data_IF_742575651342
#
_entry.id   IF_742575651342
#
_cell.length_a   1.000
_cell.length_b   1.000
_cell.length_c   1.000
_cell.angle_alpha   90.00
_cell.angle_beta   90.00
_cell.angle_gamma   90.00
#
_symmetry.space_group_name_H-M   'P 1'
#
loop_
_entity.id
_entity.type
_entity.pdbx_description
1 polymer ?
#
# COMPACT_ATOMS: atom_id res chain seq x y z
N UNK A 1 24.48 2.57 13.39
CA UNK A 1 23.08 3.04 14.27
C UNK A 1 22.95 3.94 12.74
N UNK A 2 21.21 3.16 12.53
CA UNK A 2 20.87 3.96 11.03
C UNK A 2 20.41 5.24 10.87
N UNK A 3 21.07 6.16 10.47
CA UNK A 3 20.67 7.30 10.13
C UNK A 3 19.24 7.88 9.49
N UNK A 4 18.89 6.94 8.62
CA UNK A 4 17.82 6.93 8.09
C UNK A 4 16.35 7.01 8.94
N UNK A 5 16.57 5.73 10.26
CA UNK A 5 15.36 5.44 10.78
C UNK A 5 15.34 6.98 12.50
N UNK A 6 16.32 8.12 12.30
CA UNK A 6 16.19 9.21 12.91
C UNK A 6 15.82 10.34 11.86
N UNK A 7 15.89 10.21 10.52
CA UNK A 7 15.40 11.15 9.96
C UNK A 7 13.84 11.09 9.53
N UNK A 8 12.97 9.74 9.62
CA UNK A 8 11.90 9.08 9.36
C UNK A 8 11.41 10.00 10.44
N UNK A 9 11.53 9.51 12.12
CA UNK A 9 10.57 9.78 12.39
C UNK A 9 10.81 11.50 13.19
N UNK A 10 11.44 12.83 12.47
CA UNK A 10 11.68 13.72 12.99
C UNK A 10 9.89 14.56 12.68
N UNK A 11 9.66 15.22 13.16
CA UNK A 11 8.56 16.35 12.54
C UNK A 11 8.90 17.20 11.42
N UNK A 12 8.44 16.63 9.94
CA UNK A 12 8.94 17.75 9.02
C UNK A 12 7.55 18.11 8.37
N UNK A 13 6.76 19.06 8.40
CA UNK A 13 5.39 19.20 7.81
C UNK A 13 5.54 19.52 6.46
N UNK A 14 6.27 19.64 5.72
CA UNK A 14 6.64 20.12 4.59
C UNK A 14 6.35 18.80 3.77
N UNK A 15 7.42 17.77 4.40
CA UNK A 15 7.16 16.53 3.85
C UNK A 15 6.01 15.65 3.80
N UNK A 16 5.29 16.14 5.42
CA UNK A 16 4.08 15.14 5.63
C UNK A 16 3.09 15.49 4.81
N UNK A 17 3.14 17.25 4.32
CA UNK A 17 2.17 17.62 4.08
C UNK A 17 2.02 17.11 2.14
N UNK A 18 3.59 16.55 1.57
CA UNK A 18 3.54 16.11 0.52
C UNK A 18 3.22 14.94 0.28
N UNK A 19 3.68 14.03 1.06
CA UNK A 19 3.08 12.83 1.48
C UNK A 19 1.79 12.34 1.70
N UNK A 20 0.79 13.14 2.49
CA UNK A 20 -0.48 13.13 2.39
C UNK A 20 -1.09 14.01 0.79
N UNK A 21 -0.58 14.47 0.68
CA UNK A 21 -1.31 14.73 -0.88
C UNK A 21 -0.91 13.56 -1.95
N UNK A 22 -0.01 13.10 -1.65
CA UNK A 22 0.40 11.66 -2.97
C UNK A 22 -0.36 10.56 -2.24
N UNK A 23 -0.85 10.74 -1.24
CA UNK A 23 -1.37 9.53 -0.24
C UNK A 23 -2.59 9.75 -1.13
N UNK A 24 -3.29 10.91 -1.08
CA UNK A 24 -4.62 11.19 -1.11
C UNK A 24 -5.02 10.75 -3.26
N UNK A 25 -3.75 11.04 -3.50
CA UNK A 25 -4.09 11.04 -5.46
C UNK A 25 -4.24 9.47 -5.47
N UNK A 26 -2.89 8.94 -4.96
CA UNK A 26 -2.90 7.16 -5.54
C UNK A 26 -4.17 6.77 -5.20
N UNK A 27 -4.05 6.83 -3.55
CA UNK A 27 -6.33 6.53 -3.46
C UNK A 27 -7.30 6.84 -4.22
N UNK A 28 -7.20 7.89 -4.59
CA UNK A 28 -8.18 7.98 -6.12
C UNK A 28 -7.89 7.17 -7.15
N UNK A 29 -6.86 6.99 -7.61
CA UNK A 29 -6.46 6.38 -8.95
C UNK A 29 -6.67 4.73 -8.27
N UNK A 30 -6.86 4.55 -7.61
CA UNK A 30 -7.13 3.15 -6.70
C UNK A 30 -8.57 2.66 -6.77
N UNK A 31 -9.36 3.87 -5.96
CA UNK A 31 -10.82 3.70 -6.34
C UNK A 31 -10.72 3.73 -7.77
N UNK A 32 -10.67 4.24 -8.60
CA UNK A 32 -11.38 4.05 -9.72
C UNK A 32 -10.42 3.53 -10.88
N UNK A 33 -9.79 2.41 -10.38
CA UNK A 33 -8.94 1.40 -11.20
C UNK A 33 -8.31 2.57 -12.29
N UNK A 34 -7.87 3.49 -12.13
CA UNK A 34 -6.90 4.30 -12.97
C UNK A 34 -5.96 4.15 -12.89
N UNK A 35 -4.89 3.31 -13.87
CA UNK A 35 -3.84 2.36 -13.65
C UNK A 35 -2.64 3.23 -14.49
N UNK A 36 -3.16 4.09 -15.13
CA UNK A 36 -2.12 4.83 -16.28
C UNK A 36 -1.81 6.03 -15.15
N UNK A 37 -2.73 6.93 -14.34
CA UNK A 37 -2.59 8.11 -13.41
C UNK A 37 -1.54 7.76 -12.23
N UNK A 38 -2.12 6.57 -11.72
CA UNK A 38 -1.32 5.85 -10.94
C UNK A 38 0.29 5.35 -11.26
N UNK A 39 0.57 4.57 -12.55
CA UNK A 39 1.67 4.79 -12.57
C UNK A 39 2.94 6.19 -13.04
N UNK A 40 1.66 7.29 -12.73
CA UNK A 40 2.55 8.37 -13.01
C UNK A 40 3.24 8.63 -11.23
N UNK A 41 2.50 7.96 -10.25
CA UNK A 41 2.99 8.22 -8.93
C UNK A 41 3.94 7.41 -8.93
N UNK A 42 4.47 6.01 -9.41
CA UNK A 42 5.55 5.28 -9.05
C UNK A 42 6.83 5.56 -9.45
N UNK A 43 7.95 4.89 -8.90
CA UNK A 43 9.52 5.16 -9.59
C UNK A 43 9.48 4.37 -10.28
N UNK A 44 9.89 4.83 -11.51
CA UNK A 44 10.56 4.52 -13.09
C UNK A 44 10.93 3.51 -13.03
N UNK A 45 12.30 2.98 -11.92
CA UNK A 45 13.35 1.99 -12.24
C UNK A 45 12.90 0.77 -10.47
N UNK A 46 12.49 1.74 -9.49
CA UNK A 46 11.76 0.05 -8.73
C UNK A 46 10.85 -0.46 -8.95
N UNK A 47 9.71 0.82 -9.92
CA UNK A 47 8.07 0.08 -9.78
C UNK A 47 7.49 0.31 -8.38
N UNK A 48 6.15 -0.81 -8.39
CA UNK A 48 5.65 -0.24 -7.24
C UNK A 48 5.03 -2.09 -7.20
N UNK A 49 5.20 -2.24 -5.80
CA UNK A 49 5.31 -3.32 -5.09
C UNK A 49 3.72 -3.27 -4.30
N UNK A 50 3.03 -4.61 -4.63
CA UNK A 50 1.61 -4.71 -4.27
C UNK A 50 2.22 -5.86 -2.60
N UNK A 51 1.48 -5.64 -1.73
CA UNK A 51 1.65 -6.61 -0.71
C UNK A 51 -0.07 -6.84 0.10
N UNK A 52 -0.60 -8.32 0.13
CA UNK A 52 -1.82 -8.01 0.35
C UNK A 52 -2.05 -8.47 1.82
N UNK A 53 -1.12 -8.74 2.40
CA UNK A 53 -0.86 -8.64 3.92
C UNK A 53 0.62 -7.32 4.06
N UNK A 54 0.30 -7.55 5.97
CA UNK A 54 1.34 -7.10 6.83
C UNK A 54 2.37 -7.16 6.47
N UNK A 55 3.07 -8.26 6.39
CA UNK A 55 3.89 -8.67 6.09
C UNK A 55 4.19 -9.03 4.65
N UNK A 56 5.27 -7.64 4.15
CA UNK A 56 5.98 -7.91 2.68
C UNK A 56 6.65 -8.72 2.44
N UNK A 57 6.49 -9.91 1.33
CA UNK A 57 6.69 -11.32 1.18
C UNK A 57 7.70 -10.27 -0.61
N UNK A 58 8.88 -10.25 0.06
CA UNK A 58 9.98 -9.63 -0.92
C UNK A 58 10.02 -10.72 -2.11
N UNK A 59 9.61 -12.04 -1.61
CA UNK A 59 9.80 -13.40 -3.16
C UNK A 59 8.71 -13.60 -3.78
N UNK A 60 7.61 -13.39 -3.07
CA UNK A 60 6.68 -13.53 -3.61
C UNK A 60 5.13 -12.16 -4.23
N UNK A 61 5.67 -10.96 -3.37
CA UNK A 61 5.03 -9.98 -4.04
C UNK A 61 5.04 -9.63 -4.88
N UNK A 62 4.07 -9.26 -5.89
CA UNK A 62 4.75 -8.22 -7.47
C UNK A 62 5.33 -7.56 -6.96
N UNK A 63 5.62 -6.99 -8.09
CA UNK A 63 6.43 -5.44 -8.45
C UNK A 63 5.73 -5.34 -9.61
N UNK A 64 4.81 -4.01 -10.00
CA UNK A 64 4.88 -3.90 -11.19
C UNK A 64 5.43 -2.58 -11.76
N UNK A 65 6.31 -2.34 -12.86
CA UNK A 65 6.87 -1.34 -13.43
C UNK A 65 5.61 -0.45 -13.92
N UNK A 66 5.62 1.11 -14.06
CA UNK A 66 5.08 2.01 -14.96
C UNK A 66 4.32 1.55 -16.07
N UNK A 67 5.17 1.12 -16.78
CA UNK A 67 4.79 0.82 -18.50
C UNK A 67 3.76 -0.16 -18.39
N UNK A 68 3.87 -1.39 -17.39
CA UNK A 68 2.88 -2.40 -17.61
C UNK A 68 1.90 -1.41 -16.55
N UNK A 69 1.30 -1.09 -15.95
CA UNK A 69 0.59 -0.15 -15.14
C UNK A 69 -0.51 0.41 -16.43
N UNK A 70 0.55 1.11 -17.10
CA UNK A 70 -0.09 2.46 -18.13
C UNK A 70 -0.92 0.94 -19.12
N UNK A 71 -0.18 0.07 -19.56
CA UNK A 71 -0.72 -1.13 -20.46
C UNK A 71 -2.10 -1.59 -19.91
N UNK A 72 -2.08 -1.57 -18.79
CA UNK A 72 -3.17 -2.82 -17.99
C UNK A 72 -4.67 -1.84 -17.31
N UNK A 73 -4.06 -0.16 -18.05
CA UNK A 73 -5.66 0.77 -18.28
C UNK A 73 -6.49 -0.22 -19.00
N UNK A 74 -6.31 -1.05 -20.35
CA UNK A 74 -7.18 -1.23 -20.90
C UNK A 74 -7.31 -3.11 -20.31
N UNK A 75 -8.74 -3.32 -19.83
CA UNK A 75 -9.08 -4.32 -18.96
C UNK A 75 -9.12 -5.71 -20.01
N UNK A 76 -8.72 -5.66 -20.96
CA UNK A 76 -8.38 -6.52 -21.69
C UNK A 76 -7.21 -7.17 -22.02
N UNK A 77 -6.32 -6.67 -21.46
CA UNK A 77 -5.32 -6.60 -21.24
C UNK A 77 -4.09 -7.18 -20.00
N UNK A 78 -5.00 -7.03 -19.18
CA UNK A 78 -4.76 -7.68 -17.86
C UNK A 78 -4.63 -8.93 -17.69
N UNK A 79 -3.81 -9.53 -17.34
CA UNK A 79 -4.04 -10.57 -17.24
C UNK A 79 -4.19 -11.53 -15.92
N UNK A 80 -4.62 -12.61 -15.71
CA UNK A 80 -4.70 -12.89 -14.16
C UNK A 80 -3.01 -13.37 -14.05
N UNK A 81 -2.90 -13.54 -12.84
CA UNK A 81 -1.33 -13.19 -12.15
C UNK A 81 -1.60 -13.72 -10.57
N UNK A 82 0.11 -14.16 -10.47
CA UNK A 82 -0.37 -14.36 -8.59
C UNK A 82 0.29 -13.33 -8.05
N UNK A 83 -0.77 -13.05 -7.14
CA UNK A 83 -0.20 -11.80 -6.05
C UNK A 83 0.37 -12.06 -4.89
N UNK A 84 0.56 -13.29 -4.53
CA UNK A 84 1.02 -13.50 -3.16
C UNK A 84 -0.02 -14.91 -3.02
N UNK A 85 0.01 -15.45 -2.03
CA UNK A 85 -1.20 -16.36 -0.84
C UNK A 85 -1.84 -16.14 0.02
N UNK A 86 -2.75 -15.84 0.13
CA UNK A 86 -4.08 -15.94 1.36
C UNK A 86 -3.54 -16.06 2.74
N UNK A 87 -3.20 -15.20 3.82
CA UNK A 87 -3.06 -15.40 4.82
C UNK A 87 -3.65 -16.92 5.82
N UNK A 88 -5.17 -16.81 5.83
CA UNK A 88 -5.51 -17.33 6.51
C UNK A 88 -6.24 -18.66 5.95
N UNK A 89 -5.63 -19.08 4.26
CA UNK A 89 -5.96 -20.29 3.48
C UNK A 89 -5.26 -20.94 3.13
N UNK A 90 -4.28 -19.95 2.74
CA UNK A 90 -2.69 -20.51 2.03
C UNK A 90 -2.86 -20.72 0.65
N UNK A 91 -4.46 -20.28 0.00
CA UNK A 91 -4.31 -20.42 -1.39
C UNK A 91 -3.88 -19.05 -2.11
N UNK A 92 -3.49 -19.68 -3.54
CA UNK A 92 -2.77 -18.35 -4.54
C UNK A 92 -4.09 -17.71 -4.98
N UNK A 93 -3.41 -15.77 -4.34
CA UNK A 93 -3.91 -15.15 -4.84
C UNK A 93 -4.18 -14.99 -6.70
N UNK A 94 -4.66 -15.46 -7.17
CA UNK A 94 -5.04 -15.47 -8.74
C UNK A 94 -6.04 -14.38 -9.28
N UNK A 95 -5.67 -13.70 -9.57
CA UNK A 95 -6.50 -12.18 -10.35
C UNK A 95 -5.53 -11.47 -11.18
N UNK A 96 -6.78 -10.92 -11.83
CA UNK A 96 -6.30 -9.63 -12.84
C UNK A 96 -5.81 -8.02 -11.56
N UNK A 97 -5.30 -7.45 -12.03
CA UNK A 97 -4.80 -6.42 -11.28
C UNK A 97 -6.17 -5.63 -10.76
N UNK A 98 -7.07 -4.97 -12.06
CA UNK A 98 -8.38 -4.75 -10.78
C UNK A 98 -9.65 -5.29 -9.94
N UNK A 99 -9.21 -6.60 -10.30
CA UNK A 99 -9.91 -8.06 -9.26
C UNK A 99 -8.86 -7.83 -7.76
N UNK A 100 -7.82 -8.09 -8.08
CA UNK A 100 -6.90 -7.83 -6.96
C UNK A 100 -6.76 -6.27 -5.87
N UNK A 101 -6.84 -5.01 -6.70
CA UNK A 101 -7.00 -4.14 -5.43
C UNK A 101 -8.46 -4.14 -5.14
N UNK A 102 -9.07 -4.37 -5.91
CA UNK A 102 -10.78 -4.67 -5.38
C UNK A 102 -11.02 -5.40 -4.09
N UNK A 103 -9.92 -6.37 -4.08
CA UNK A 103 -10.72 -7.48 -3.01
C UNK A 103 -9.57 -7.62 -1.94
N UNK A 104 -7.81 -6.83 -2.70
CA UNK A 104 -7.26 -7.45 -1.21
C UNK A 104 -6.09 -5.62 -0.85
N UNK A 105 -6.70 -4.65 -1.47
CA UNK A 105 -5.84 -3.44 -1.44
C UNK A 105 -7.08 -2.33 -1.17
N UNK A 106 -8.01 -1.98 -1.91
CA UNK A 106 -8.96 -1.40 -1.79
C UNK A 106 -9.95 -1.78 -1.63
N UNK A 107 -10.14 -2.62 -0.67
CA UNK A 107 -11.78 -3.30 0.19
C UNK A 107 -12.12 -2.22 1.11
N UNK A 108 -12.22 -1.39 1.15
CA UNK A 108 -12.73 -0.49 1.57
C UNK A 108 -12.57 1.63 0.76
N UNK A 109 -13.15 2.57 1.46
CA UNK A 109 -12.84 3.54 1.08
C UNK A 109 -12.26 4.64 1.82
N UNK A 110 -10.70 3.84 2.01
CA UNK A 110 -9.42 4.49 2.26
C UNK A 110 -9.79 5.80 2.19
N UNK A 111 -10.11 6.96 1.18
CA UNK A 111 -10.02 8.30 1.49
C UNK A 111 -10.65 9.07 2.52
N UNK A 112 -11.79 7.89 3.15
CA UNK A 112 -12.37 8.60 4.16
C UNK A 112 -11.93 7.87 5.42
N UNK A 113 -10.73 7.47 5.28
CA UNK A 113 -10.78 6.56 6.48
C UNK A 113 -10.48 7.28 8.56
N UNK A 114 -10.40 6.78 9.29
CA UNK A 114 -11.04 7.39 10.33
C UNK A 114 -9.30 7.99 10.65
N UNK A 115 -8.17 7.96 10.03
CA UNK A 115 -7.23 8.29 10.57
C UNK A 115 -6.28 7.89 9.23
N UNK A 116 -5.15 8.95 9.34
CA UNK A 116 -4.17 9.38 8.13
C UNK A 116 -2.99 9.61 9.19
N UNK A 117 -2.01 8.79 9.45
CA UNK A 117 -0.36 9.19 9.77
C UNK A 117 0.46 8.91 8.86
N UNK A 118 1.59 9.81 9.09
CA UNK A 118 3.02 9.77 8.49
C UNK A 118 3.56 8.98 8.99
N UNK A 119 4.54 8.25 8.88
CA UNK A 119 5.73 7.23 9.39
C UNK A 119 5.21 6.47 10.89
N UNK A 120 3.81 6.16 10.93
CA UNK A 120 3.66 5.95 12.20
C UNK A 120 2.18 5.22 12.05
N UNK A 121 2.66 3.75 12.87
CA UNK A 121 1.64 2.37 12.60
C UNK A 121 0.47 3.06 13.77
N UNK A 122 -1.03 2.39 13.15
CA UNK A 122 -1.66 2.27 13.94
C UNK A 122 -2.54 1.14 13.73
N UNK A 123 -2.68 0.54 12.90
CA UNK A 123 -3.52 -0.94 12.66
C UNK A 123 -2.23 -1.89 13.64
N UNK A 124 -2.76 -2.42 14.30
CA UNK A 124 -1.63 -3.91 14.78
C UNK A 124 -2.22 -4.83 14.31
N UNK A 125 -2.11 -6.08 14.11
CA UNK A 125 -2.58 -7.53 14.04
C UNK A 125 -1.81 -8.48 14.72
N UNK A 126 -2.24 -9.50 14.13
CA UNK A 126 -1.56 -10.71 14.76
C UNK A 126 -0.31 -11.09 13.38
N UNK A 127 -0.52 -10.49 12.61
CA UNK A 127 0.50 -11.06 11.27
C UNK A 127 2.11 -10.01 11.57
N UNK A 128 2.95 -10.29 11.65
CA UNK A 128 4.35 -9.83 11.84
C UNK A 128 4.24 -8.66 10.68
N UNK A 129 4.30 -7.29 10.89
CA UNK A 129 4.73 -6.40 10.12
C UNK A 129 6.08 -6.08 9.93
N UNK A 130 7.24 -6.63 9.03
CA UNK A 130 8.02 -5.84 8.34
C UNK A 130 8.52 -4.97 7.51
N UNK A 131 7.66 -3.77 7.30
CA UNK A 131 7.65 -2.92 6.07
C UNK A 131 8.86 -1.76 6.44
N UNK A 132 9.51 -1.78 7.85
CA UNK A 132 10.56 -1.24 7.83
C UNK A 132 12.04 -1.59 7.83
N UNK A 133 11.61 -2.68 7.77
CA UNK A 133 13.08 -4.07 7.62
C UNK A 133 13.31 -3.94 5.77
N UNK A 134 12.17 -3.98 5.15
CA UNK A 134 12.33 -4.23 3.11
C UNK A 134 12.47 -2.53 2.91
N UNK A 135 12.04 -1.40 3.74
CA UNK A 135 11.54 0.12 3.32
C UNK A 135 12.36 0.79 4.53
N UNK A 136 13.75 0.79 4.90
CA UNK A 136 14.63 1.24 5.59
C UNK A 136 14.72 2.84 5.58
N UNK A 137 14.86 3.12 4.43
CA UNK A 137 15.24 4.41 3.72
C UNK A 137 13.70 5.34 3.16
N UNK A 138 12.75 4.61 3.20
CA UNK A 138 11.91 5.05 3.22
C UNK A 138 10.04 5.65 3.71
N UNK A 139 9.36 6.70 3.04
CA UNK A 139 8.44 6.95 4.59
C UNK A 139 6.93 6.19 4.09
N UNK A 140 6.58 6.73 4.82
CA UNK A 140 5.10 5.51 4.54
C UNK A 140 4.01 6.58 5.56
N UNK A 141 2.77 6.57 4.25
CA UNK A 141 1.71 6.93 5.14
C UNK A 141 0.66 5.64 5.35
N UNK A 142 0.09 5.99 6.79
CA UNK A 142 -0.69 4.39 6.80
C UNK A 142 -2.26 5.41 7.43
N UNK A 143 -3.34 4.77 6.34
CA UNK A 143 -5.00 4.77 6.50
C UNK A 143 -5.28 3.81 6.90
N UNK A 144 -6.40 4.35 8.39
CA UNK A 144 -6.75 3.52 9.35
C UNK A 144 -8.24 3.30 9.33
N UNK A 145 -9.08 2.32 9.34
CA UNK A 145 -10.52 2.23 9.91
C UNK A 145 -10.55 1.60 11.58
N UNK A 146 -11.29 1.68 12.43
CA UNK A 146 -10.65 1.39 13.41
C UNK A 146 -11.67 0.20 13.86
N UNK A 147 -12.76 0.04 12.68
CA UNK A 147 -13.38 -1.57 12.70
C UNK A 147 -15.04 -0.79 11.89
N UNK A 148 -15.79 -1.50 11.82
CA UNK A 148 -16.98 -1.30 10.65
C UNK A 148 -18.60 -1.50 11.62
N UNK A 149 -18.45 -2.95 12.05
CA UNK A 149 -19.48 -3.67 13.06
C UNK A 149 -18.69 -3.85 14.35
N UNK A 150 -19.71 -3.06 15.43
CA UNK A 150 -19.43 -3.17 16.50
C UNK A 150 -19.39 -4.63 17.35
N UNK A 151 -20.32 -5.26 16.94
CA UNK A 151 -20.24 -7.01 16.96
C UNK A 151 -18.80 -7.65 16.77
N UNK A 152 -17.77 -6.95 16.09
CA UNK A 152 -16.51 -7.43 16.18
C UNK A 152 -15.69 -6.98 17.10
N UNK A 153 -16.34 -6.15 17.87
CA UNK A 153 -14.81 -5.24 18.83
C UNK A 153 -13.55 -4.38 18.12
N UNK A 154 -14.17 -4.17 16.74
CA UNK A 154 -12.39 -3.64 16.63
C UNK A 154 -11.88 -4.64 15.52
N UNK A 155 -12.26 -5.90 15.62
CA UNK A 155 -11.68 -6.96 15.01
C UNK A 155 -11.46 -6.96 13.48
N UNK A 156 -12.39 -5.87 13.02
CA UNK A 156 -12.87 -5.84 11.61
C UNK A 156 -12.24 -4.43 11.04
N UNK A 157 -11.02 -3.86 12.02
CA UNK A 157 -10.20 -3.05 11.76
C UNK A 157 -9.93 -3.25 10.45
N UNK A 158 -9.06 -1.64 9.36
CA UNK A 158 -8.39 -2.40 8.41
C UNK A 158 -7.69 -0.69 8.21
N UNK A 159 -6.28 -1.20 7.01
CA UNK A 159 -5.51 -0.55 7.05
C UNK A 159 -4.62 -0.44 5.72
N UNK A 160 -4.35 0.58 5.16
CA UNK A 160 -3.65 1.13 4.27
C UNK A 160 -2.65 1.90 4.23
N UNK A 161 -1.15 1.31 3.56
CA UNK A 161 -0.17 1.60 3.87
C UNK A 161 0.63 1.82 2.77
N UNK A 162 0.77 3.29 1.67
CA UNK A 162 1.88 3.59 0.94
C UNK A 162 3.01 4.35 1.43
N UNK A 163 3.63 3.34 0.89
CA UNK A 163 5.39 3.47 0.94
C UNK A 163 5.86 4.63 -0.26
N UNK A 164 6.21 5.71 0.19
CA UNK A 164 7.23 6.64 -0.79
C UNK A 164 8.76 7.07 -0.62
N UNK A 165 9.34 6.62 -2.00
CA UNK A 165 10.67 6.91 -1.37
C UNK A 165 11.28 8.06 -2.20
N UNK A 166 12.14 8.81 -1.64
CA UNK A 166 12.42 9.93 -1.81
C UNK A 166 13.19 9.69 -2.70
N UNK A 167 13.78 10.53 -4.18
CA UNK A 167 14.33 10.34 -5.07
C UNK A 167 14.28 12.48 -5.76
N UNK A 168 16.00 12.66 -5.67
CA UNK A 168 15.66 14.07 -5.57
C UNK A 168 14.96 14.73 -4.92
N UNK A 169 14.22 15.50 -5.57
CA UNK A 169 13.88 16.78 -4.64
C UNK A 169 11.87 16.10 -4.99
N UNK A 170 11.92 15.04 -5.25
CA UNK A 170 10.59 13.92 -5.40
C UNK A 170 10.34 12.93 -4.43
N UNK A 171 9.28 12.48 -3.98
CA UNK A 171 8.65 11.44 -3.96
C UNK A 171 8.09 10.41 -4.32
N UNK A 172 8.45 9.31 -4.96
CA UNK A 172 7.71 8.06 -5.77
C UNK A 172 7.38 6.92 -4.67
N UNK A 173 6.30 6.44 -5.08
CA UNK A 173 5.07 5.44 -4.57
C UNK A 173 5.95 4.20 -5.02
N UNK A 174 6.44 3.30 -4.14
CA UNK A 174 7.04 2.14 -4.23
C UNK A 174 6.13 0.91 -3.49
N UNK A 175 5.72 0.71 -2.93
CA UNK A 175 4.58 0.03 -1.99
C UNK A 175 3.67 0.23 -1.78
N UNK A 176 2.48 -0.57 -1.81
CA UNK A 176 0.84 -0.57 -0.73
C UNK A 176 0.91 -1.68 -0.39
N UNK A 177 0.66 -1.62 0.79
CA UNK A 177 0.65 -2.51 1.53
C UNK A 177 -0.50 -2.84 2.52
N UNK A 178 -1.31 -3.61 2.40
CA UNK A 178 -2.69 -3.72 3.02
C UNK A 178 -2.42 -4.72 4.32
N UNK A 179 -3.68 -4.02 5.30
CA UNK A 179 -3.19 -5.04 6.43
C UNK A 179 -4.89 -5.10 7.05
N UNK A 180 -4.76 -6.14 7.80
CA UNK A 180 -6.24 -6.59 8.44
C UNK A 180 -6.36 -7.42 9.66
N UNK A 181 -7.55 -7.37 10.41
CA UNK A 181 -7.37 -8.75 11.55
C UNK A 181 -7.28 -10.32 10.48
N UNK A 182 -6.33 -11.30 11.01
CA UNK A 182 -6.01 -12.34 10.08
C UNK A 182 -6.89 -13.15 11.48
N UNK A 183 -7.44 -14.49 10.92
CA UNK A 183 -7.75 -15.48 12.31
C UNK A 183 -6.59 -16.50 11.78
#
# INVERSE_FOLDING_TARGET
MNNAANERDKIDPVRDSILLSLTQKAMQQLKSNNFDSLASLVDPKMGLRFSPHAFVDTAKDQVILPATLVNWKDKKKQPVIHWGDNDATGDPIKLTIEGFVKKYIYDANFIKADSIKVNRFIGSGNTLNNLLNVYSDCHFTESYFKGFDKKYEGMDWLSLRLVFMKSGDKYFLVGIVHDAWSI
#
